data_IF_946695738945
#
_entry.id   IF_946695738945
#
_cell.length_a   1.000
_cell.length_b   1.000
_cell.length_c   1.000
_cell.angle_alpha   90.00
_cell.angle_beta   90.00
_cell.angle_gamma   90.00
#
_symmetry.space_group_name_H-M   'P 1'
#
loop_
_entity.id
_entity.type
_entity.pdbx_description
1 polymer ?
#
# COMPACT_ATOMS: atom_id res chain seq x y z
N UNK A 1 5.26 -37.23 21.26
CA UNK A 1 4.63 -35.63 20.50
C UNK A 1 4.06 -35.69 19.29
N UNK A 2 3.54 -36.39 19.18
CA UNK A 2 2.62 -36.57 17.46
C UNK A 2 1.92 -35.77 17.15
N UNK A 3 2.71 -34.68 15.85
CA UNK A 3 2.07 -33.71 15.46
C UNK A 3 0.78 -34.60 14.35
N UNK A 4 -0.42 -34.25 14.75
CA UNK A 4 -1.70 -34.80 14.22
C UNK A 4 -1.93 -33.88 13.31
N UNK A 5 -1.25 -34.57 12.20
CA UNK A 5 -1.79 -33.59 10.69
C UNK A 5 -3.37 -34.03 10.19
N UNK A 6 -3.85 -33.19 10.43
CA UNK A 6 -5.62 -32.72 10.12
C UNK A 6 -5.27 -33.11 8.79
N UNK A 7 -5.96 -33.80 7.98
CA UNK A 7 -5.80 -33.60 6.36
C UNK A 7 -6.88 -32.26 6.35
N UNK A 8 -6.72 -31.22 5.65
CA UNK A 8 -7.35 -30.18 5.76
C UNK A 8 -8.74 -30.10 5.27
N UNK A 9 -9.39 -29.35 5.22
CA UNK A 9 -11.19 -29.88 4.91
C UNK A 9 -11.41 -28.87 3.66
N UNK A 10 -12.10 -29.45 2.78
CA UNK A 10 -11.97 -29.13 1.44
C UNK A 10 -12.87 -27.55 1.73
N UNK A 11 -13.61 -26.92 2.84
CA UNK A 11 -13.99 -25.59 3.37
C UNK A 11 -12.64 -24.76 3.72
N UNK A 12 -11.72 -25.47 4.36
CA UNK A 12 -10.59 -25.16 4.28
C UNK A 12 -9.87 -24.73 3.51
N UNK A 13 -9.73 -25.36 2.99
CA UNK A 13 -8.84 -25.11 1.58
C UNK A 13 -9.64 -24.18 0.77
N UNK A 14 -11.07 -23.74 0.43
CA UNK A 14 -11.87 -23.31 -0.18
C UNK A 14 -11.46 -22.06 0.44
N UNK A 15 -11.66 -21.68 1.42
CA UNK A 15 -11.47 -20.21 2.31
C UNK A 15 -9.84 -19.76 2.32
N UNK A 16 -9.17 -20.44 2.10
CA UNK A 16 -8.13 -20.33 2.06
C UNK A 16 -7.12 -19.37 0.75
N UNK A 17 -8.38 -20.56 -0.59
CA UNK A 17 -8.05 -19.97 -1.56
C UNK A 17 -8.70 -18.37 -1.95
N UNK A 18 -9.77 -18.35 -1.31
CA UNK A 18 -10.69 -17.63 -1.34
C UNK A 18 -10.05 -16.08 -1.03
N UNK A 19 -9.20 -16.27 0.61
CA UNK A 19 -8.46 -15.53 1.05
C UNK A 19 -7.09 -15.00 0.20
N UNK A 20 -7.35 -15.68 -0.21
CA UNK A 20 -5.48 -15.79 -1.56
C UNK A 20 -6.21 -15.18 -2.94
N UNK A 21 -7.30 -15.25 -3.15
CA UNK A 21 -7.44 -14.45 -4.44
C UNK A 21 -8.08 -13.13 -4.26
N UNK A 22 -8.52 -13.23 -3.04
CA UNK A 22 -9.08 -11.40 -2.61
C UNK A 22 -7.93 -10.45 -2.64
N UNK A 23 -8.26 -9.59 -3.88
CA UNK A 23 -7.21 -8.66 -4.50
C UNK A 23 -7.66 -6.82 -3.40
N UNK A 24 -8.52 -7.18 -2.65
CA UNK A 24 -8.77 -5.75 -1.70
C UNK A 24 -7.92 -6.13 -0.13
N UNK A 25 -7.33 -7.15 -0.27
CA UNK A 25 -6.44 -6.68 1.36
C UNK A 25 -5.49 -6.25 1.24
N UNK A 26 -4.68 -5.05 1.86
CA UNK A 26 -3.56 -4.72 2.24
C UNK A 26 -2.28 -5.79 2.14
N UNK A 27 -0.91 -5.53 2.20
CA UNK A 27 0.67 -6.58 2.06
C UNK A 27 0.13 -7.75 3.17
N UNK A 28 -0.28 -7.48 4.30
CA UNK A 28 0.06 -8.63 5.69
C UNK A 28 -1.69 -9.11 5.53
N UNK A 29 -2.22 -8.92 4.73
CA UNK A 29 -3.75 -9.66 4.76
C UNK A 29 -4.67 -9.26 5.86
N UNK A 30 -4.15 -8.25 6.61
CA UNK A 30 -5.14 -8.23 7.89
C UNK A 30 -6.05 -7.37 7.60
N UNK A 31 -6.00 -6.23 6.86
CA UNK A 31 -7.36 -5.66 6.62
C UNK A 31 -7.42 -5.38 4.82
N UNK A 32 -8.75 -4.42 5.22
CA UNK A 32 -9.10 -3.78 3.74
C UNK A 32 -8.14 -2.90 3.32
N UNK A 33 -7.91 -2.42 2.17
CA UNK A 33 -7.61 -0.99 1.57
C UNK A 33 -8.20 0.45 2.09
N UNK A 34 -7.93 1.33 2.78
CA UNK A 34 -8.68 2.26 3.65
C UNK A 34 -8.68 3.16 2.44
N UNK A 35 -8.70 3.21 1.54
CA UNK A 35 -8.71 4.42 0.47
C UNK A 35 -9.43 4.10 -1.09
N UNK A 36 -10.15 4.74 -1.80
CA UNK A 36 -10.71 3.96 -2.99
C UNK A 36 -9.78 4.07 -3.97
N UNK A 37 -9.71 2.53 -4.52
CA UNK A 37 -8.44 2.46 -4.96
C UNK A 37 -9.42 2.51 -6.67
N UNK A 38 -8.58 2.80 -7.71
CA UNK A 38 -8.69 2.98 -9.39
C UNK A 38 -8.04 1.86 -9.84
N UNK A 39 -8.38 1.02 -11.16
CA UNK A 39 -7.80 0.24 -11.62
C UNK A 39 -6.93 0.90 -12.79
N UNK A 40 -5.83 0.48 -12.54
CA UNK A 40 -4.58 0.73 -13.30
C UNK A 40 -4.47 -0.31 -14.19
N UNK A 41 -4.21 0.41 -15.51
CA UNK A 41 -4.10 -0.96 -17.05
C UNK A 41 -2.78 -1.08 -17.23
N UNK A 42 -1.70 -0.14 -16.73
CA UNK A 42 -0.41 -1.25 -16.83
C UNK A 42 0.06 -1.78 -15.86
N UNK A 43 -0.44 -1.97 -14.31
CA UNK A 43 0.03 -2.69 -13.28
C UNK A 43 -1.37 -2.83 -12.72
N UNK A 44 -1.99 -4.02 -13.20
CA UNK A 44 -3.51 -4.34 -12.43
C UNK A 44 -3.41 -4.90 -11.09
N UNK A 45 -1.85 -5.11 -10.83
CA UNK A 45 -1.41 -5.82 -9.45
C UNK A 45 -1.09 -5.12 -8.44
N UNK A 46 -1.10 -3.82 -9.38
CA UNK A 46 -0.80 -2.21 -7.43
C UNK A 46 -2.52 -1.67 -7.36
N UNK A 47 -2.16 -1.10 -6.35
CA UNK A 47 -2.77 -0.25 -6.00
C UNK A 47 -2.46 0.88 -6.21
N UNK A 48 -3.78 1.36 -6.79
CA UNK A 48 -3.81 3.06 -7.29
C UNK A 48 -5.10 3.84 -7.13
N UNK A 49 -4.56 5.10 -6.68
CA UNK A 49 -5.73 5.85 -6.52
C UNK A 49 -5.71 6.65 -7.71
N UNK A 50 -7.06 7.34 -7.62
CA UNK A 50 -7.34 8.57 -8.36
C UNK A 50 -6.90 10.22 -7.51
N UNK A 51 -6.34 11.48 -8.88
CA UNK A 51 -6.41 13.01 -7.86
C UNK A 51 -7.35 13.09 -7.02
N UNK A 52 -8.43 12.80 -7.01
CA UNK A 52 -9.86 13.21 -6.16
C UNK A 52 -9.57 12.63 -4.91
N UNK A 53 -9.08 11.28 -4.80
CA UNK A 53 -8.66 10.68 -3.73
C UNK A 53 -7.79 11.24 -2.84
N UNK A 54 -6.47 11.73 -3.96
CA UNK A 54 -5.23 12.49 -3.06
C UNK A 54 -5.70 13.76 -2.34
N UNK A 55 -6.46 14.34 -2.94
CA UNK A 55 -7.01 15.37 -2.88
C UNK A 55 -7.57 15.41 -1.30
N UNK A 56 -9.05 14.46 -1.35
CA UNK A 56 -9.24 14.02 0.11
C UNK A 56 -8.26 13.90 1.10
N UNK A 57 -7.06 12.61 0.77
CA UNK A 57 -5.97 12.72 1.66
C UNK A 57 -5.56 13.90 2.36
N UNK A 58 -4.89 14.89 1.19
CA UNK A 58 -4.49 16.22 1.98
C UNK A 58 -5.25 16.83 2.36
N UNK A 59 -6.44 17.20 2.56
CA UNK A 59 -7.53 17.57 3.88
C UNK A 59 -8.10 16.95 4.49
N UNK A 60 -7.23 15.84 4.82
CA UNK A 60 -7.56 15.10 6.24
C UNK A 60 -8.31 14.46 6.29
N UNK A 61 -9.24 13.94 5.52
CA UNK A 61 -10.71 13.43 5.56
C UNK A 61 -10.75 12.23 6.24
N UNK A 62 -9.28 11.38 6.07
CA UNK A 62 -8.78 10.42 6.44
C UNK A 62 -8.35 10.03 7.94
N UNK A 63 -8.25 11.36 8.57
CA UNK A 63 -6.94 11.47 9.87
C UNK A 63 -7.51 10.69 10.94
N UNK A 64 -8.49 10.15 11.03
CA UNK A 64 -8.55 9.20 11.95
C UNK A 64 -8.40 8.02 12.48
N UNK A 65 -8.17 7.83 10.94
CA UNK A 65 -7.77 6.33 10.63
C UNK A 65 -6.64 6.27 10.34
N UNK A 66 -5.64 7.24 10.01
CA UNK A 66 -4.42 7.23 9.17
C UNK A 66 -3.19 7.87 10.28
N UNK A 67 -2.98 7.23 11.31
CA UNK A 67 -1.62 7.45 12.27
C UNK A 67 -0.56 8.54 11.64
N UNK A 68 0.20 7.95 10.35
CA UNK A 68 1.39 8.56 9.33
C UNK A 68 1.04 8.23 7.88
N UNK A 69 1.35 9.92 7.53
CA UNK A 69 0.93 9.44 6.13
C UNK A 69 2.52 10.11 5.26
N UNK A 70 2.89 9.23 4.32
CA UNK A 70 4.10 9.52 3.71
C UNK A 70 3.88 9.69 1.92
N UNK A 71 4.15 10.94 1.40
CA UNK A 71 4.13 11.54 -0.16
C UNK A 71 5.46 11.20 -0.72
N UNK A 72 5.73 10.01 -1.61
CA UNK A 72 7.28 9.73 -2.15
C UNK A 72 7.02 10.43 -3.58
N UNK A 73 7.45 11.68 -3.81
CA UNK A 73 8.24 11.83 -4.93
C UNK A 73 8.99 11.01 -5.57
N UNK A 74 8.96 10.32 -6.55
CA UNK A 74 10.46 9.52 -7.30
C UNK A 74 11.18 9.95 -8.08
N UNK A 75 10.67 11.01 -9.05
CA UNK A 75 11.10 12.01 -9.76
C UNK A 75 12.63 12.73 -9.62
N UNK A 76 12.90 12.41 -10.82
CA UNK A 76 14.46 13.77 -10.49
C UNK A 76 14.37 14.89 -9.48
N UNK A 77 15.31 15.42 -9.43
CA UNK A 77 15.18 16.31 -8.34
C UNK A 77 14.92 17.82 -8.98
N UNK A 78 15.50 17.80 -9.97
CA UNK A 78 15.05 19.27 -10.54
C UNK A 78 13.56 18.99 -11.31
N UNK A 79 12.83 18.04 -11.45
CA UNK A 79 11.41 18.07 -11.57
C UNK A 79 10.30 18.40 -10.42
N UNK A 80 10.70 17.89 -8.89
CA UNK A 80 10.22 17.69 -7.61
C UNK A 80 10.54 19.25 -7.31
N UNK A 81 11.68 19.91 -7.43
CA UNK A 81 12.29 21.38 -6.82
C UNK A 81 11.20 22.29 -8.66
N UNK A 82 10.70 22.32 -9.45
CA UNK A 82 9.97 22.40 -10.11
C UNK A 82 8.87 22.26 -9.96
N UNK A 83 8.27 21.83 -8.80
CA UNK A 83 6.89 21.69 -8.72
C UNK A 83 6.39 20.17 -7.81
N UNK A 84 5.84 20.39 -6.70
CA UNK A 84 5.61 18.95 -6.26
C UNK A 84 4.35 19.32 -5.14
N UNK A 85 3.91 17.97 -4.88
CA UNK A 85 2.39 18.12 -4.22
C UNK A 85 3.07 18.04 -2.98
N UNK A 86 2.59 19.33 -2.08
CA UNK A 86 2.61 19.66 -0.78
C UNK A 86 2.66 18.17 0.60
N UNK A 87 3.47 18.38 0.88
CA UNK A 87 4.62 17.41 2.08
C UNK A 87 5.30 16.11 1.60
N UNK A 88 5.22 16.04 0.32
CA UNK A 88 5.95 15.53 -0.23
C UNK A 88 7.30 15.48 -0.23
N UNK A 89 7.85 14.08 0.05
CA UNK A 89 9.42 13.75 0.06
C UNK A 89 10.22 13.32 -1.18
N UNK A 90 11.36 13.90 -1.73
CA UNK A 90 11.72 13.84 -2.82
C UNK A 90 12.84 12.22 -2.37
N UNK A 91 11.92 10.79 -2.71
CA UNK A 91 13.07 10.25 -2.50
C UNK A 91 13.22 9.04 -3.97
N UNK A 92 14.31 9.67 -4.43
CA UNK A 92 14.55 9.07 -6.40
C UNK A 92 15.27 8.19 -6.60
N UNK A 93 16.42 7.44 -5.40
CA UNK A 93 16.70 6.33 -5.25
C UNK A 93 16.56 5.10 -4.45
N UNK A 94 16.47 4.01 -4.91
CA UNK A 94 16.54 2.98 -3.66
C UNK A 94 17.15 3.11 -2.77
N UNK A 95 18.69 3.32 -2.49
CA UNK A 95 19.11 3.60 -0.89
C UNK A 95 18.51 4.72 -0.44
N UNK A 96 18.17 5.94 -0.87
CA UNK A 96 16.91 6.85 0.04
C UNK A 96 16.04 6.01 0.80
N UNK A 97 15.64 5.18 0.06
CA UNK A 97 13.91 4.72 0.27
C UNK A 97 14.54 3.50 1.42
N UNK A 98 15.33 2.79 0.98
CA UNK A 98 16.00 1.75 2.40
C UNK A 98 16.32 2.44 3.73
N UNK A 99 17.08 3.43 3.68
CA UNK A 99 17.95 4.07 4.49
C UNK A 99 16.39 4.53 5.62
N UNK A 100 15.67 5.72 4.70
CA UNK A 100 14.42 6.06 5.43
C UNK A 100 13.48 4.98 6.40
N UNK A 101 13.11 3.70 5.71
CA UNK A 101 12.05 3.17 6.08
C UNK A 101 12.41 1.63 6.53
N UNK A 102 13.76 1.43 6.19
CA UNK A 102 14.22 -0.17 6.58
C UNK A 102 14.97 -0.29 7.34
N UNK A 103 16.32 0.87 7.52
CA UNK A 103 17.49 1.10 8.19
C UNK A 103 17.19 1.56 9.77
N UNK A 104 16.39 2.41 9.98
CA UNK A 104 15.73 2.54 10.99
C UNK A 104 15.44 1.67 12.49
N UNK A 105 15.80 1.77 12.92
CA UNK A 105 15.39 0.12 14.43
C UNK A 105 14.05 0.77 14.97
#
# INVERSE_FOLDING_TARGET
>A
LTRSFTEPNEEQIKASVELGSNRDLIGDRTRSYLLPRCKSRKHPDLACISPETMVDVLQNVYASEIESLHIIDCRYPYEYDGGHIQSAKNLYTRSQIYNEYFHKP
#
